data_IF_705442729664
#
_entry.id   IF_705442729664
#
_cell.length_a   1.000
_cell.length_b   1.000
_cell.length_c   1.000
_cell.angle_alpha   90.00
_cell.angle_beta   90.00
_cell.angle_gamma   90.00
#
_symmetry.space_group_name_H-M   'P 1'
#
loop_
_entity.id
_entity.type
_entity.pdbx_description
1 polymer ?
#
# COMPACT_ATOMS: atom_id res chain seq x y z
N UNK A 1 5.26 -23.34 2.38
CA UNK A 1 5.95 -23.77 1.38
C UNK A 1 5.65 -22.35 0.46
N UNK A 2 6.74 -21.76 0.25
CA UNK A 2 6.93 -20.30 -1.19
C UNK A 2 6.48 -20.79 -2.13
N UNK A 3 5.19 -19.83 -3.11
CA UNK A 3 5.54 -20.35 -4.33
C UNK A 3 6.51 -19.81 -5.26
N UNK A 4 7.55 -20.43 -5.71
CA UNK A 4 8.68 -19.63 -6.38
C UNK A 4 8.16 -19.84 -7.93
N UNK A 5 7.62 -20.49 -8.26
CA UNK A 5 7.09 -20.34 -10.13
C UNK A 5 5.87 -19.79 -10.03
N UNK A 6 5.46 -18.89 -10.86
CA UNK A 6 3.87 -18.29 -11.15
C UNK A 6 3.48 -19.16 -12.37
N UNK A 7 5.08 -19.03 -13.90
CA UNK A 7 4.73 -19.80 -14.35
C UNK A 7 6.33 -20.43 -14.81
N UNK A 8 6.17 -21.87 -15.05
CA UNK A 8 7.42 -22.59 -14.72
C UNK A 8 8.64 -22.26 -15.95
N UNK A 9 8.15 -21.26 -17.23
CA UNK A 9 9.05 -20.77 -18.16
C UNK A 9 9.84 -19.76 -17.71
N UNK A 10 9.38 -18.89 -17.08
CA UNK A 10 9.97 -17.46 -16.44
C UNK A 10 10.58 -17.32 -15.22
N UNK A 11 11.16 -16.49 -15.26
CA UNK A 11 11.76 -16.33 -13.98
C UNK A 11 10.78 -15.98 -12.48
N UNK A 12 11.41 -16.46 -11.37
CA UNK A 12 10.37 -16.09 -10.09
C UNK A 12 10.44 -15.09 -9.74
N UNK A 13 9.44 -14.61 -9.48
CA UNK A 13 8.85 -12.77 -8.79
C UNK A 13 10.34 -12.64 -7.92
N UNK A 14 10.09 -11.14 -7.77
CA UNK A 14 11.43 -10.54 -7.37
C UNK A 14 11.11 -10.81 -5.56
N UNK A 15 11.85 -11.03 -5.24
CA UNK A 15 11.86 -11.12 -3.48
C UNK A 15 11.46 -9.77 -2.60
N UNK A 16 11.07 -10.20 -1.73
CA UNK A 16 10.19 -9.14 -0.64
C UNK A 16 11.19 -8.37 0.14
N UNK A 17 10.84 -7.01 0.54
CA UNK A 17 11.54 -5.98 1.61
C UNK A 17 12.11 -6.96 2.32
N UNK A 18 11.49 -7.75 2.95
CA UNK A 18 11.77 -8.72 4.02
C UNK A 18 13.61 -9.14 3.94
N UNK A 19 13.56 -9.70 2.94
CA UNK A 19 14.65 -10.30 2.46
C UNK A 19 15.59 -9.21 1.95
N UNK A 20 15.31 -8.08 1.01
CA UNK A 20 16.00 -7.38 0.90
C UNK A 20 16.63 -6.16 1.76
N UNK A 21 15.83 -5.82 3.05
CA UNK A 21 16.12 -5.47 4.02
C UNK A 21 17.21 -6.25 4.59
N UNK A 22 17.13 -7.80 4.96
CA UNK A 22 18.52 -8.55 5.59
C UNK A 22 19.42 -8.74 4.69
N UNK A 23 19.79 -8.52 3.11
CA UNK A 23 20.65 -8.32 2.48
C UNK A 23 21.39 -7.24 2.20
N UNK A 24 21.07 -6.08 2.90
CA UNK A 24 20.99 -4.76 3.20
C UNK A 24 21.07 -3.87 1.39
N UNK A 25 20.04 -4.43 1.00
CA UNK A 25 19.90 -3.95 -0.27
C UNK A 25 19.04 -2.69 -0.60
N UNK A 26 17.92 -2.83 0.98
CA UNK A 26 16.84 -1.63 1.42
C UNK A 26 17.53 -0.89 2.57
N UNK A 27 18.32 0.13 2.24
CA UNK A 27 19.27 0.95 3.53
C UNK A 27 17.61 1.19 4.71
N UNK A 28 18.30 1.40 6.01
CA UNK A 28 16.84 1.87 6.42
C UNK A 28 16.43 3.85 6.48
N UNK A 29 17.54 4.28 5.66
CA UNK A 29 16.79 5.73 5.13
C UNK A 29 15.42 5.18 4.13
N UNK A 30 15.23 4.54 2.95
CA UNK A 30 14.20 3.87 2.21
C UNK A 30 13.06 3.07 3.13
N UNK A 31 13.20 3.08 4.39
CA UNK A 31 11.96 2.14 5.23
C UNK A 31 11.57 3.29 6.47
N UNK A 32 10.24 3.70 6.21
CA UNK A 32 9.63 4.77 6.91
C UNK A 32 9.07 3.82 7.93
N UNK A 33 9.11 4.20 9.32
CA UNK A 33 9.03 3.54 10.62
C UNK A 33 7.64 4.58 10.73
N UNK A 34 6.62 3.80 11.17
CA UNK A 34 5.35 4.10 12.14
C UNK A 34 5.02 3.36 12.84
N UNK A 35 4.53 3.97 14.11
CA UNK A 35 4.10 3.03 15.50
C UNK A 35 2.17 2.53 15.24
N UNK A 36 2.08 1.70 15.57
CA UNK A 36 0.63 1.64 15.92
C UNK A 36 0.01 2.68 16.82
N UNK A 37 -1.16 3.33 16.05
CA UNK A 37 -1.96 4.30 16.54
C UNK A 37 -1.48 5.93 15.90
N UNK A 38 -0.41 5.99 15.18
CA UNK A 38 -0.15 6.50 14.54
C UNK A 38 -0.81 6.86 12.94
N UNK A 39 -0.64 8.11 12.76
CA UNK A 39 -1.41 8.34 11.26
C UNK A 39 0.12 9.21 10.21
N UNK A 40 0.33 8.64 8.87
CA UNK A 40 1.16 8.79 7.99
C UNK A 40 1.15 8.37 6.60
N UNK A 41 2.14 9.36 5.79
CA UNK A 41 1.75 8.87 4.30
C UNK A 41 2.81 8.67 3.53
N UNK A 42 2.78 8.01 3.14
CA UNK A 42 4.36 7.42 2.16
C UNK A 42 3.77 7.32 0.61
N UNK A 43 5.12 7.59 -0.28
CA UNK A 43 4.85 6.93 -1.59
C UNK A 43 5.42 6.59 -2.19
N UNK A 44 5.54 5.09 -2.17
CA UNK A 44 6.81 4.19 -2.45
C UNK A 44 6.67 3.47 -3.53
N UNK A 45 8.12 3.82 -3.79
CA UNK A 45 8.54 3.21 -5.49
C UNK A 45 8.52 1.72 -5.49
N UNK A 46 8.21 1.60 -6.66
CA UNK A 46 8.17 0.44 -7.08
C UNK A 46 9.25 -1.40 -6.29
N UNK A 47 8.75 -1.98 -5.78
CA UNK A 47 10.40 -3.18 -5.28
C UNK A 47 11.57 -3.55 -5.77
N UNK A 48 10.12 -3.78 -7.16
CA UNK A 48 11.58 -3.96 -8.55
C UNK A 48 12.63 -2.70 -8.95
N UNK A 49 12.25 -1.45 -8.61
CA UNK A 49 13.61 -0.85 -8.94
C UNK A 49 13.81 -0.05 -7.76
N UNK A 50 14.84 0.82 -8.21
CA UNK A 50 15.67 1.79 -6.95
C UNK A 50 14.36 2.78 -6.61
N UNK A 51 14.68 3.55 -5.58
CA UNK A 51 13.84 4.83 -4.59
C UNK A 51 13.76 4.82 -3.81
N UNK A 52 13.42 6.17 -3.18
CA UNK A 52 14.12 7.04 -1.77
C UNK A 52 12.86 6.28 -1.26
N UNK A 53 12.08 5.73 -1.33
CA UNK A 53 11.22 4.50 -0.22
C UNK A 53 10.76 3.51 -0.72
N UNK A 54 11.06 2.48 -0.08
CA UNK A 54 10.94 1.37 -0.99
C UNK A 54 10.04 0.19 0.26
N UNK A 55 9.71 0.55 1.38
CA UNK A 55 8.63 -0.09 2.60
C UNK A 55 7.97 0.91 3.58
N UNK A 56 7.33 0.40 4.29
CA UNK A 56 6.56 0.95 5.64
C UNK A 56 6.96 -0.46 6.61
N UNK A 57 7.62 -0.18 7.92
CA UNK A 57 7.86 -0.89 8.99
C UNK A 57 6.72 -0.25 10.11
N UNK A 58 6.21 -1.50 10.68
CA UNK A 58 5.11 -1.15 11.55
C UNK A 58 5.68 -1.90 12.88
N UNK A 59 5.98 -1.74 13.95
CA UNK A 59 6.21 -2.16 14.54
C UNK A 59 5.19 -3.03 15.57
N UNK A 60 5.17 -4.27 16.00
CA UNK A 60 4.01 -4.80 16.81
C UNK A 60 4.33 -5.48 18.25
N UNK A 61 3.67 -5.90 18.99
CA UNK A 61 3.96 -6.67 20.12
C UNK A 61 4.89 -7.61 19.73
N UNK A 62 5.92 -8.06 20.32
CA UNK A 62 6.53 -9.59 20.70
C UNK A 62 6.94 -9.10 19.53
N UNK A 63 7.97 -8.76 19.18
CA UNK A 63 9.03 -7.98 18.02
C UNK A 63 8.63 -8.46 16.33
N UNK A 64 7.36 -8.97 16.49
CA UNK A 64 6.48 -8.60 15.44
C UNK A 64 6.63 -7.17 14.77
N UNK A 65 6.46 -7.53 13.34
CA UNK A 65 6.26 -6.41 12.28
C UNK A 65 5.49 -6.37 11.05
N UNK A 66 4.58 -5.46 10.84
CA UNK A 66 4.59 -5.67 9.25
C UNK A 66 5.22 -4.83 8.32
N UNK A 67 5.40 -5.76 7.19
CA UNK A 67 6.39 -4.93 5.97
C UNK A 67 4.99 -4.32 4.81
N UNK A 68 5.40 -3.17 4.35
CA UNK A 68 4.39 -3.10 3.24
C UNK A 68 5.00 -2.55 2.26
N UNK A 69 4.88 -2.96 1.08
CA UNK A 69 6.14 -3.01 -0.22
C UNK A 69 4.59 -2.57 -1.30
N UNK A 70 4.97 -2.09 -2.65
CA UNK A 70 4.57 -1.91 -3.71
C UNK A 70 5.02 -2.70 -5.03
N UNK A 71 4.28 -3.54 -5.00
CA UNK A 71 4.20 -4.85 -6.05
C UNK A 71 3.83 -4.03 -7.50
N UNK A 72 4.70 -4.18 -8.69
CA UNK A 72 3.83 -3.59 -9.63
C UNK A 72 4.57 -4.49 -11.23
N UNK A 73 3.67 -4.72 -12.31
CA UNK A 73 4.35 -5.83 -13.54
C UNK A 73 5.52 -5.21 -13.70
N UNK A 74 6.99 -5.19 -13.41
CA UNK A 74 7.85 -4.58 -14.13
C UNK A 74 9.00 -5.37 -13.82
N UNK A 75 10.40 -5.81 -14.47
CA UNK A 75 11.33 -6.27 -13.93
C UNK A 75 11.06 -7.98 -13.60
N UNK A 76 11.15 -8.20 -12.65
CA UNK A 76 11.15 -9.67 -12.04
C UNK A 76 9.84 -9.87 -11.74
N UNK A 77 9.23 -9.12 -11.15
CA UNK A 77 7.15 -8.51 -10.96
C UNK A 77 6.51 -8.77 -12.05
N UNK A 78 7.09 -8.82 -13.28
CA UNK A 78 6.39 -9.18 -14.59
C UNK A 78 5.31 -10.08 -14.48
N UNK A 79 5.96 -11.41 -13.93
CA UNK A 79 4.93 -12.45 -13.77
C UNK A 79 3.97 -12.51 -12.57
N UNK A 80 4.14 -11.90 -11.79
CA UNK A 80 2.92 -11.73 -10.66
C UNK A 80 1.53 -11.59 -10.91
N UNK A 81 1.00 -12.36 -10.43
CA UNK A 81 -0.95 -12.60 -11.15
C UNK A 81 -1.53 -11.25 -10.48
N UNK A 82 -1.34 -9.94 -9.55
CA UNK A 82 -1.40 -9.26 -9.42
C UNK A 82 -0.88 -7.94 -9.21
N UNK A 83 -1.00 -7.00 -8.58
CA UNK A 83 -0.31 -5.37 -8.27
C UNK A 83 -0.73 -4.70 -7.86
N UNK A 84 -0.31 -3.95 -6.55
CA UNK A 84 -0.25 -3.15 -5.81
C UNK A 84 0.11 -3.31 -4.53
N UNK A 85 -0.34 -3.03 -3.44
CA UNK A 85 0.61 -2.80 -1.94
C UNK A 85 0.31 -4.47 -1.21
N UNK A 86 1.56 -4.87 -1.03
CA UNK A 86 1.44 -6.28 -0.47
C UNK A 86 1.74 -5.57 1.08
N UNK A 87 0.99 -6.53 1.93
CA UNK A 87 1.84 -6.41 3.37
C UNK A 87 2.17 -7.97 3.61
N UNK A 88 3.20 -7.33 4.22
CA UNK A 88 3.79 -9.04 5.38
C UNK A 88 3.76 -9.08 6.74
N UNK A 89 3.04 -9.99 7.23
CA UNK A 89 3.47 -9.97 8.90
C UNK A 89 4.59 -11.01 9.06
N UNK A 90 5.75 -10.05 9.80
CA UNK A 90 7.17 -10.71 9.95
C UNK A 90 6.85 -11.02 11.70
N UNK A 91 7.18 -12.05 11.92
CA UNK A 91 7.78 -12.99 13.28
C UNK A 91 8.88 -13.28 13.32
N UNK A 92 9.80 -12.32 13.49
CA UNK A 92 11.01 -13.26 14.03
C UNK A 92 11.46 -14.28 15.07
N UNK A 93 10.87 -14.19 15.97
CA UNK A 93 10.20 -15.41 17.11
C UNK A 93 10.14 -17.08 16.29
N UNK A 94 9.59 -16.90 15.11
CA UNK A 94 8.67 -17.81 14.64
C UNK A 94 10.02 -18.91 14.15
N UNK A 95 10.32 -20.09 14.67
CA UNK A 95 11.15 -21.14 14.05
C UNK A 95 10.93 -21.04 12.47
N UNK A 96 12.42 -21.31 11.55
CA UNK A 96 12.41 -21.70 10.31
C UNK A 96 11.22 -22.80 9.83
N UNK A 97 10.73 -22.28 9.08
CA UNK A 97 9.49 -23.43 8.22
C UNK A 97 8.26 -23.23 8.44
N UNK A 98 8.41 -22.36 10.01
CA UNK A 98 6.77 -21.59 10.43
C UNK A 98 6.49 -20.64 9.55
N UNK A 99 7.07 -20.14 9.29
CA UNK A 99 6.49 -18.58 8.59
C UNK A 99 6.70 -17.60 9.26
N UNK A 100 8.46 -17.20 9.23
CA UNK A 100 8.87 -16.18 9.73
C UNK A 100 8.39 -14.83 8.92
N UNK A 101 7.56 -15.25 7.93
CA UNK A 101 7.20 -14.23 7.06
C UNK A 101 5.95 -14.84 6.24
N UNK A 102 4.66 -14.36 6.28
CA UNK A 102 3.50 -14.65 6.27
C UNK A 102 2.79 -13.22 5.25
N UNK A 103 2.04 -13.66 3.84
CA UNK A 103 1.31 -12.62 3.06
C UNK A 103 0.21 -12.05 4.16
N UNK A 104 -0.59 -10.83 4.04
CA UNK A 104 -1.27 -11.04 4.24
C UNK A 104 -2.26 -10.73 3.40
N UNK A 105 -3.26 -11.49 2.81
CA UNK A 105 -3.97 -12.19 1.20
C UNK A 105 -4.82 -11.06 1.47
N UNK A 106 -5.57 -10.04 0.70
CA UNK A 106 -6.44 -9.00 0.63
C UNK A 106 -7.51 -10.32 0.13
N UNK A 107 -7.63 -11.10 -0.17
CA UNK A 107 -8.40 -12.17 -1.24
C UNK A 107 -8.54 -13.33 -0.58
N UNK A 108 -9.46 -13.50 0.59
CA UNK A 108 -9.14 -14.89 1.07
C UNK A 108 -9.24 -16.48 0.82
N UNK A 109 -10.19 -15.74 -0.40
CA UNK A 109 -10.84 -16.63 -1.68
C UNK A 109 -10.17 -17.14 -2.58
N UNK A 110 -8.91 -16.42 -2.80
CA UNK A 110 -8.04 -16.42 -4.03
C UNK A 110 -6.96 -17.63 -3.62
N UNK A 111 -7.12 -18.23 -5.01
CA UNK A 111 -6.33 -19.35 -4.75
C UNK A 111 -5.48 -18.77 -5.19
N UNK A 112 -4.46 -19.73 -4.31
CA UNK A 112 -2.57 -19.29 -4.36
C UNK A 112 -2.36 -18.22 -4.32
N UNK A 113 -2.95 -17.02 -3.73
CA UNK A 113 -2.56 -15.90 -3.35
C UNK A 113 -3.00 -14.78 -4.41
N UNK A 114 -3.36 -15.22 -5.13
CA UNK A 114 -3.45 -14.55 -6.91
C UNK A 114 -4.07 -13.70 -6.93
N UNK A 115 -4.72 -12.89 -6.00
CA UNK A 115 -5.50 -11.65 -5.44
C UNK A 115 -4.87 -10.96 -4.08
N UNK A 116 -3.69 -11.68 -3.54
CA UNK A 116 -3.07 -10.98 -2.31
C UNK A 116 -3.34 -9.36 -2.36
N UNK A 117 -2.30 -8.89 -2.96
CA UNK A 117 -2.30 -7.03 -2.99
C UNK A 117 -3.57 -6.18 -2.83
N UNK A 118 -3.49 -5.28 -1.95
CA UNK A 118 -4.63 -4.36 -2.01
C UNK A 118 -4.25 -3.60 -2.77
N UNK A 119 -5.47 -2.66 -3.16
CA UNK A 119 -5.72 -1.84 -4.37
C UNK A 119 -6.86 -0.92 -3.67
N UNK A 120 -6.65 0.43 -4.50
CA UNK A 120 -7.85 1.41 -3.95
C UNK A 120 -9.50 1.01 -4.52
N UNK A 121 -9.04 0.82 -5.92
CA UNK A 121 -10.21 0.71 -6.78
C UNK A 121 -11.03 -0.81 -6.48
N UNK A 122 -10.74 -1.74 -5.62
CA UNK A 122 -10.97 -2.94 -5.61
C UNK A 122 -11.66 -2.87 -3.82
N UNK A 123 -13.30 -2.22 -4.39
CA UNK A 123 -13.84 -2.72 -2.89
C UNK A 123 -13.72 -3.68 -1.22
N UNK A 124 -13.29 -4.46 -1.77
CA UNK A 124 -13.14 -5.85 -0.65
C UNK A 124 -11.77 -6.16 -0.49
N UNK A 125 -11.06 -4.99 -1.20
CA UNK A 125 -9.06 -5.16 -1.15
C UNK A 125 -8.48 -3.87 -0.81
N UNK A 126 -9.69 -2.76 -0.60
CA UNK A 126 -8.71 -1.50 -0.54
C UNK A 126 -8.31 -0.81 0.83
N UNK A 127 -8.68 -1.98 1.74
CA UNK A 127 -7.57 -1.81 3.22
C UNK A 127 -7.67 -2.83 4.15
N UNK A 128 -6.47 -2.68 5.00
CA UNK A 128 -6.15 -3.71 5.90
C UNK A 128 -6.72 -3.17 7.07
N UNK A 129 -7.29 -4.11 8.09
CA UNK A 129 -7.62 -3.74 9.29
C UNK A 129 -6.80 -4.63 10.26
N UNK A 130 -6.17 -4.51 11.30
CA UNK A 130 -6.24 -5.21 12.34
C UNK A 130 -5.83 -4.53 13.72
N UNK A 131 -7.52 -4.73 13.87
CA UNK A 131 -8.16 -3.97 15.14
C UNK A 131 -6.87 -4.05 16.30
N UNK A 132 -6.41 -5.47 16.95
CA UNK A 132 -5.77 -5.61 17.78
C UNK A 132 -4.37 -4.84 18.24
N UNK A 133 -3.46 -4.64 16.67
CA UNK A 133 -2.76 -3.79 16.89
C UNK A 133 -2.97 -2.12 16.65
N UNK A 134 -4.42 -1.69 16.79
CA UNK A 134 -4.78 -0.33 15.97
C UNK A 134 -3.97 0.22 14.91
N UNK A 135 -3.96 -0.83 13.67
CA UNK A 135 -3.30 -0.59 12.65
C UNK A 135 -4.29 -0.73 11.36
N UNK A 136 -4.54 0.01 10.58
CA UNK A 136 -5.39 0.09 8.89
C UNK A 136 -4.54 0.93 8.22
N UNK A 137 -4.32 -0.15 7.08
CA UNK A 137 -3.14 0.02 6.23
C UNK A 137 -4.14 0.16 4.44
N UNK A 138 -3.83 1.35 3.91
CA UNK A 138 -4.83 2.13 2.78
C UNK A 138 -4.03 2.49 1.74
N UNK A 139 -4.26 1.44 0.43
CA UNK A 139 -3.43 2.14 -0.84
C UNK A 139 -4.33 3.10 -1.18
N UNK A 140 -3.10 3.64 -1.86
CA UNK A 140 -3.69 5.15 -2.45
C UNK A 140 -3.53 4.99 -3.87
N UNK A 141 -3.69 6.16 -4.47
CA UNK A 141 -3.90 6.42 -5.91
C UNK A 141 -1.80 6.52 -6.13
N UNK A 142 -1.67 6.48 -7.41
CA UNK A 142 -0.40 6.55 -7.92
C UNK A 142 0.20 7.91 -8.07
N UNK A 143 1.27 8.32 -7.64
CA UNK A 143 2.10 9.55 -7.55
C UNK A 143 3.47 9.11 -8.48
N UNK A 144 2.82 9.41 -9.77
CA UNK A 144 4.41 8.72 -10.95
C UNK A 144 4.14 7.54 -10.75
N UNK A 145 5.34 7.12 -10.68
CA UNK A 145 5.73 5.67 -10.87
C UNK A 145 5.53 4.92 -9.04
N UNK A 146 4.89 5.63 -7.88
CA UNK A 146 4.97 5.17 -6.76
C UNK A 146 3.66 5.26 -6.68
N UNK A 147 3.33 4.66 -5.43
CA UNK A 147 2.64 4.29 -4.87
C UNK A 147 1.73 4.83 -3.47
N UNK A 148 0.88 5.62 -3.35
CA UNK A 148 0.69 6.05 -2.03
C UNK A 148 0.09 5.07 -1.02
N UNK A 149 0.42 5.24 0.05
CA UNK A 149 -0.39 3.99 1.13
C UNK A 149 -0.31 5.35 2.26
N UNK A 150 -1.70 4.80 3.30
CA UNK A 150 -1.92 5.71 4.56
C UNK A 150 -1.54 4.56 5.17
N UNK A 151 -1.07 4.84 6.29
CA UNK A 151 -1.23 4.05 7.45
C UNK A 151 -1.68 4.77 8.80
N UNK A 152 -2.94 4.23 9.22
CA UNK A 152 -3.56 5.17 10.28
C UNK A 152 -4.23 4.29 11.63
N UNK A 153 -5.05 4.77 12.23
CA UNK A 153 -5.97 3.68 12.97
C UNK A 153 -7.04 3.35 12.54
N UNK A 154 -7.80 2.16 12.80
CA UNK A 154 -8.72 1.50 12.84
C UNK A 154 -10.35 2.57 12.91
N UNK A 155 -10.58 3.20 14.00
CA UNK A 155 -10.99 4.39 14.01
C UNK A 155 -10.93 5.52 13.05
N UNK A 156 -10.03 6.39 12.24
CA UNK A 156 -9.79 6.96 11.60
C UNK A 156 -10.40 6.62 10.23
N UNK A 157 -9.89 5.13 10.04
CA UNK A 157 -9.79 4.70 8.81
C UNK A 157 -11.17 5.05 7.47
N UNK A 158 -12.37 4.74 8.45
CA UNK A 158 -13.66 4.81 7.90
C UNK A 158 -13.52 5.96 6.91
N UNK A 159 -13.35 7.52 7.84
CA UNK A 159 -13.62 8.32 6.86
C UNK A 159 -12.05 9.21 5.94
N UNK A 160 -10.75 8.55 6.13
CA UNK A 160 -9.73 8.12 5.23
C UNK A 160 -10.25 7.59 3.54
N UNK A 161 -10.83 6.75 4.37
CA UNK A 161 -11.18 5.70 2.74
C UNK A 161 -11.78 6.12 2.00
N UNK A 162 -13.07 6.74 2.57
CA UNK A 162 -14.21 7.30 1.89
C UNK A 162 -13.18 8.96 1.40
N UNK A 163 -12.96 9.07 2.03
CA UNK A 163 -12.02 10.45 1.07
C UNK A 163 -10.91 9.80 0.06
N UNK A 164 -10.18 8.94 0.64
CA UNK A 164 -9.06 8.41 -1.16
C UNK A 164 -10.30 7.77 -2.07
N UNK A 165 -10.96 7.39 -2.04
CA UNK A 165 -12.17 6.62 -2.74
C UNK A 165 -12.52 8.00 -3.23
N UNK A 166 -13.04 8.99 -2.75
CA UNK A 166 -13.62 10.48 -3.62
C UNK A 166 -12.49 11.23 -4.13
N UNK A 167 -11.54 11.26 -3.95
CA UNK A 167 -10.65 11.85 -4.64
C UNK A 167 -9.92 10.61 -5.63
N UNK A 168 -10.19 9.69 -5.83
CA UNK A 168 -9.93 8.38 -6.98
C UNK A 168 -10.83 8.96 -7.93
N UNK A 169 -12.16 8.99 -7.18
CA UNK A 169 -13.29 9.32 -8.83
C UNK A 169 -13.35 10.42 -9.03
N UNK A 170 -12.88 12.35 -8.36
CA UNK A 170 -12.97 13.13 -9.04
C UNK A 170 -11.72 12.68 -9.79
N UNK A 171 -10.32 12.27 -9.38
CA UNK A 171 -9.28 11.81 -10.41
C UNK A 171 -9.84 11.58 -11.73
N UNK A 172 -10.49 9.92 -11.59
CA UNK A 172 -11.03 9.59 -12.62
C UNK A 172 -12.29 10.25 -13.41
N UNK A 173 -13.16 11.02 -13.10
CA UNK A 173 -13.82 12.60 -13.71
C UNK A 173 -12.61 13.17 -14.53
N UNK A 174 -11.59 13.60 -14.07
CA UNK A 174 -11.08 14.61 -15.10
C UNK A 174 -9.80 13.61 -15.29
N UNK A 175 -9.48 13.27 -16.06
CA UNK A 175 -8.38 12.75 -16.60
C UNK A 175 -6.93 13.48 -17.19
N UNK A 176 -5.61 13.42 -16.95
CA UNK A 176 -4.77 14.02 -17.96
C UNK A 176 -5.00 14.00 -19.23
N UNK A 177 -4.82 15.12 -20.43
CA UNK A 177 -4.45 16.24 -20.05
C UNK A 177 -6.30 16.86 -19.32
N UNK A 178 -5.72 17.69 -18.18
CA UNK A 178 -6.82 18.32 -18.06
C UNK A 178 -6.77 19.51 -17.49
N UNK A 179 -7.83 20.77 -17.33
CA UNK A 179 -7.74 22.42 -17.05
C UNK A 179 -6.89 22.55 -15.66
N UNK A 180 -6.98 23.51 -15.85
CA UNK A 180 -5.83 24.71 -14.74
C UNK A 180 -6.99 24.49 -13.58
N UNK A 181 -7.90 24.23 -13.06
CA UNK A 181 -9.16 24.71 -12.20
C UNK A 181 -9.07 23.39 -11.59
N UNK A 182 -9.46 22.03 -12.46
CA UNK A 182 -9.22 20.54 -11.88
C UNK A 182 -8.16 20.32 -11.78
N UNK A 183 -7.26 20.83 -12.37
CA UNK A 183 -5.90 19.74 -11.78
C UNK A 183 -5.70 20.76 -10.44
N UNK A 184 -5.70 21.93 -9.84
CA UNK A 184 -5.73 23.01 -8.63
C UNK A 184 -6.41 22.36 -7.70
N UNK A 185 -7.97 21.88 -8.05
CA UNK A 185 -8.94 20.96 -7.20
C UNK A 185 -8.39 19.88 -6.80
N UNK A 186 -8.07 18.92 -7.58
CA UNK A 186 -7.12 17.70 -7.27
C UNK A 186 -6.08 17.85 -6.64
N UNK A 187 -5.04 18.88 -6.74
CA UNK A 187 -4.02 19.11 -6.10
C UNK A 187 -4.05 19.52 -4.20
N UNK A 188 -5.10 20.26 -4.05
CA UNK A 188 -5.80 20.60 -3.44
C UNK A 188 -6.46 19.22 -2.16
N UNK A 189 -7.23 18.75 -2.74
CA UNK A 189 -7.58 17.65 -2.39
C UNK A 189 -6.49 16.42 -1.56
N UNK A 190 -5.43 16.45 -2.47
CA UNK A 190 -4.48 15.42 -2.36
C UNK A 190 -3.54 16.30 -1.05
N UNK A 191 -3.39 17.69 -1.44
CA UNK A 191 -2.95 18.44 -0.04
C UNK A 191 -3.63 18.42 1.14
N UNK A 192 -5.01 18.36 1.18
CA UNK A 192 -5.66 18.39 2.38
C UNK A 192 -5.64 16.70 2.57
N UNK A 193 -5.14 16.14 2.17
CA UNK A 193 -5.51 14.48 2.57
C UNK A 193 -4.04 13.60 3.30
N UNK A 194 -3.40 14.65 2.84
CA UNK A 194 -1.81 14.76 3.00
C UNK A 194 -1.55 15.50 4.75
N UNK A 195 -2.49 16.36 4.91
CA UNK A 195 -2.68 16.98 6.43
C UNK A 195 -3.35 15.95 7.26
N UNK A 196 -4.02 14.90 6.91
CA UNK A 196 -4.75 14.18 7.45
C UNK A 196 -6.37 14.86 8.06
N UNK A 197 -6.85 15.70 7.10
CA UNK A 197 -8.31 16.43 7.35
C UNK A 197 -9.20 15.66 6.36
N UNK A 198 -9.11 14.14 6.85
CA UNK A 198 -9.96 13.41 5.60
C UNK A 198 -11.60 14.15 5.46
N UNK A 199 -12.00 14.77 6.84
CA UNK A 199 -13.78 14.78 6.44
C UNK A 199 -13.69 16.17 5.81
N UNK A 200 -13.34 17.27 5.59
CA UNK A 200 -12.91 18.35 4.79
C UNK A 200 -12.15 17.67 3.09
N UNK A 201 -11.35 17.02 3.45
CA UNK A 201 -11.33 16.43 1.90
C UNK A 201 -12.13 16.03 1.05
N UNK A 202 -13.11 14.91 2.27
CA UNK A 202 -14.21 14.05 1.47
C UNK A 202 -14.83 14.94 0.82
N UNK A 203 -15.17 16.53 1.52
CA UNK A 203 -16.24 17.39 1.08
C UNK A 203 -15.81 17.96 -0.32
N UNK A 204 -14.54 18.41 0.15
CA UNK A 204 -14.02 19.57 -1.45
C UNK A 204 -14.25 18.52 -2.54
N UNK A 205 -13.82 17.33 -2.63
CA UNK A 205 -13.64 16.57 -3.37
C UNK A 205 -15.25 15.90 -4.34
N UNK A 206 -16.66 16.04 -3.08
CA UNK A 206 -17.71 15.42 -3.56
C UNK A 206 -18.14 17.17 -3.55
N UNK A 207 -17.88 18.33 -3.40
CA UNK A 207 -18.05 19.34 -4.20
C UNK A 207 -18.01 19.61 -5.84
N UNK A 208 -16.59 19.39 -6.20
CA UNK A 208 -16.21 19.26 -7.62
C UNK A 208 -16.85 18.46 -8.34
N UNK A 209 -17.55 16.93 -7.79
CA UNK A 209 -18.19 16.42 -8.38
C UNK A 209 -19.27 16.52 -8.86
N UNK A 210 -20.28 17.47 -8.43
CA UNK A 210 -21.34 18.29 -8.29
C UNK A 210 -21.43 18.88 -9.67
N UNK A 211 -20.36 19.82 -9.39
CA UNK A 211 -20.36 21.11 -10.85
C UNK A 211 -19.84 20.47 -11.58
#
# INVERSE_FOLDING_TARGET
MSEHFVKRDEPPPGISSFTKIRLGWISPEQVLFVKPGETAYAALSPLSQKGNMLAVKIPLKGNRYYLVENRQPIGFDRVLPDSGLLILNVDPNAPEGYGTVKTMNADKDSPHFSRATFRLDRNNRNIFIDKGANVAIIPLWAEGENLGVLITTPEKSADALKAALMIQKLTNRYPQPRGREENQLIENCVACFKRFDFKTCYQMAQKGLKD
#
